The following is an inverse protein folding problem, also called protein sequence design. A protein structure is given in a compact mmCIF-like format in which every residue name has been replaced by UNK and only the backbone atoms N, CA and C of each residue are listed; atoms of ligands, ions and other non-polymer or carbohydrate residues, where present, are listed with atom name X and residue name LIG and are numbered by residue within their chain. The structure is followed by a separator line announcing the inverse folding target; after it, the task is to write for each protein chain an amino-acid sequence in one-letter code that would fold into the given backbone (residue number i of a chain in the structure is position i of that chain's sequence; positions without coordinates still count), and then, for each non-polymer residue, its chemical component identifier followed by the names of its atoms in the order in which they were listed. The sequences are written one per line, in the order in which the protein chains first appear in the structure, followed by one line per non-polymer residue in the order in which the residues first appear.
data_IF_723494996818
#
_entry.id   IF_723494996818
#
_cell.length_a   1.000
_cell.length_b   1.000
_cell.length_c   1.000
_cell.angle_alpha   90.00
_cell.angle_beta   90.00
_cell.angle_gamma   90.00
#
_symmetry.space_group_name_H-M   'P 1'
#
loop_
_entity.id
_entity.type
_entity.pdbx_description
1 polymer ?
#
# COMPACT_ATOMS: atom_id res chain seq x y z
N UNK A 1 -12.42 39.94 -61.56
CA UNK A 1 -13.32 39.13 -61.17
C UNK A 1 -11.79 38.09 -60.17
N UNK A 2 -11.19 38.64 -59.25
CA UNK A 2 -9.95 38.43 -58.56
C UNK A 2 -11.14 37.50 -57.29
N UNK A 3 -10.67 36.33 -56.99
CA UNK A 3 -11.60 35.53 -55.84
C UNK A 3 -10.62 35.47 -55.10
N UNK A 4 -10.19 36.44 -53.66
CA UNK A 4 -9.79 36.19 -52.19
C UNK A 4 -9.87 34.54 -51.47
N UNK A 5 -8.93 33.87 -51.64
CA UNK A 5 -8.96 32.42 -50.48
C UNK A 5 -8.41 33.10 -49.30
N UNK A 6 -9.77 32.84 -48.23
CA UNK A 6 -9.47 33.28 -47.00
C UNK A 6 -8.53 31.66 -46.30
N UNK A 7 -7.63 31.93 -46.11
CA UNK A 7 -7.13 30.80 -44.88
C UNK A 7 -7.26 30.73 -43.63
N UNK A 8 -8.27 29.54 -42.97
CA UNK A 8 -8.86 29.57 -41.67
C UNK A 8 -7.93 29.20 -40.65
N UNK A 9 -6.84 29.23 -39.84
CA UNK A 9 -6.18 28.83 -39.27
C UNK A 9 -6.70 28.25 -38.08
N UNK A 10 -7.12 26.97 -37.61
CA UNK A 10 -7.72 26.14 -36.80
C UNK A 10 -6.52 26.22 -35.72
N UNK A 11 -6.89 26.95 -34.38
CA UNK A 11 -6.17 26.81 -33.47
C UNK A 11 -6.55 25.95 -32.75
N UNK A 12 -5.61 24.59 -32.62
CA UNK A 12 -6.14 23.56 -31.88
C UNK A 12 -5.58 24.01 -29.94
N UNK A 13 -6.37 24.09 -29.77
CA UNK A 13 -6.14 23.99 -28.33
C UNK A 13 -5.99 22.67 -27.50
N UNK A 14 -4.30 22.59 -27.61
CA UNK A 14 -4.27 21.56 -26.63
C UNK A 14 -4.77 21.58 -25.35
N UNK A 15 -5.77 20.93 -24.64
CA UNK A 15 -6.09 20.81 -23.46
C UNK A 15 -5.30 20.26 -22.83
N UNK A 16 -4.38 20.81 -22.03
CA UNK A 16 -3.42 20.04 -21.48
C UNK A 16 -3.92 19.23 -20.30
N UNK A 17 -4.33 17.78 -20.11
CA UNK A 17 -4.39 17.53 -18.51
C UNK A 17 -4.16 18.01 -17.82
N UNK A 18 -4.27 18.36 -17.16
CA UNK A 18 -3.86 18.97 -15.52
C UNK A 18 -4.19 17.78 -14.48
N UNK A 19 -2.60 16.78 -14.64
CA UNK A 19 -2.39 15.73 -14.02
C UNK A 19 -2.89 15.72 -12.51
N UNK A 20 -3.73 15.25 -11.69
CA UNK A 20 -4.04 15.31 -10.64
C UNK A 20 -3.20 15.22 -10.10
N UNK A 21 -2.24 15.95 -8.84
CA UNK A 21 -1.20 15.82 -8.25
C UNK A 21 -1.48 14.69 -7.41
N UNK A 22 -0.05 13.99 -6.68
CA UNK A 22 -0.38 12.49 -6.03
C UNK A 22 0.96 13.04 -4.65
N UNK A 23 0.39 12.62 -3.63
CA UNK A 23 1.25 13.08 -2.46
C UNK A 23 1.49 11.16 -1.74
N UNK A 24 3.07 11.09 -1.44
CA UNK A 24 2.82 10.05 -0.94
C UNK A 24 3.54 10.17 0.74
N UNK A 25 2.45 9.57 1.62
CA UNK A 25 2.95 9.32 3.14
C UNK A 25 3.92 8.28 3.64
N UNK A 26 4.84 8.38 3.48
CA UNK A 26 5.67 7.18 3.89
C UNK A 26 6.53 7.78 5.58
N UNK A 27 6.33 6.30 6.08
CA UNK A 27 6.60 6.22 7.58
C UNK A 27 8.23 6.21 7.49
N UNK A 28 8.77 6.88 8.34
CA UNK A 28 10.57 6.89 8.70
C UNK A 28 10.47 5.94 10.14
N UNK A 29 10.65 5.02 10.20
CA UNK A 29 10.54 4.03 11.34
C UNK A 29 11.78 4.79 12.35
N UNK A 30 13.00 4.99 11.60
CA UNK A 30 14.48 5.10 12.69
C UNK A 30 13.67 6.52 13.30
N UNK A 31 13.40 7.72 12.35
CA UNK A 31 12.91 8.93 12.81
C UNK A 31 11.80 9.58 13.40
N UNK A 32 11.02 8.45 13.33
CA UNK A 32 9.72 8.52 14.60
C UNK A 32 8.87 9.56 13.45
N UNK A 33 9.07 9.50 12.42
CA UNK A 33 7.95 10.77 11.53
C UNK A 33 7.46 9.81 10.30
N UNK A 34 6.83 10.33 9.78
CA UNK A 34 6.12 10.36 8.45
C UNK A 34 7.12 11.63 7.45
N UNK A 35 6.98 11.17 6.46
CA UNK A 35 7.50 12.51 5.48
C UNK A 35 6.45 12.16 4.49
N UNK A 36 5.95 13.38 3.62
CA UNK A 36 4.78 13.96 2.77
C UNK A 36 5.70 14.02 1.61
N UNK A 37 5.98 13.11 0.69
CA UNK A 37 6.56 13.91 -1.11
C UNK A 37 5.46 14.09 -1.87
N UNK A 38 5.54 15.48 -2.33
CA UNK A 38 4.95 15.74 -3.67
C UNK A 38 5.72 14.80 -5.03
N UNK A 39 4.74 13.88 -5.10
CA UNK A 39 5.46 12.91 -6.28
C UNK A 39 5.64 13.55 -7.81
N UNK A 40 5.13 14.79 -8.36
CA UNK A 40 5.28 15.48 -9.36
C UNK A 40 6.18 16.32 -9.26
N UNK A 41 6.73 16.75 -8.10
CA UNK A 41 7.95 17.71 -7.63
C UNK A 41 9.12 16.85 -7.34
N UNK A 42 9.24 15.96 -7.20
CA UNK A 42 10.18 14.99 -6.53
C UNK A 42 10.25 15.54 -4.95
N UNK A 43 9.84 16.07 -4.21
CA UNK A 43 10.24 16.81 -2.99
C UNK A 43 9.30 16.22 -2.11
N UNK A 44 10.13 16.45 -0.21
CA UNK A 44 9.66 16.30 0.64
C UNK A 44 9.02 17.64 1.00
N UNK A 45 7.40 18.07 1.22
CA UNK A 45 6.73 19.17 1.67
C UNK A 45 6.43 19.33 2.86
N UNK A 46 6.44 17.81 3.84
CA UNK A 46 6.25 18.44 4.77
C UNK A 46 6.77 16.69 5.90
N UNK A 47 7.27 17.38 6.81
CA UNK A 47 7.43 15.73 7.74
C UNK A 47 6.61 15.71 9.31
N UNK A 48 6.12 14.67 9.50
CA UNK A 48 4.79 15.18 10.28
C UNK A 48 5.19 14.05 11.51
N UNK A 49 5.09 14.19 12.99
CA UNK A 49 5.29 13.56 14.14
C UNK A 49 4.23 12.54 14.08
N UNK A 50 5.11 11.54 14.26
CA UNK A 50 4.31 10.18 14.65
C UNK A 50 4.48 9.40 16.06
N UNK A 51 3.97 7.82 16.29
CA UNK A 51 4.21 7.19 17.56
C UNK A 51 5.73 6.38 16.57
N UNK A 52 6.15 6.24 18.20
CA UNK A 52 7.37 5.01 18.22
C UNK A 52 7.73 3.88 16.54
N UNK A 53 8.44 4.09 15.95
CA UNK A 53 9.09 3.48 15.17
C UNK A 53 7.70 3.06 14.23
N UNK A 54 6.90 3.86 13.47
CA UNK A 54 6.35 3.63 12.27
C UNK A 54 5.86 2.82 11.20
N UNK A 55 5.38 1.96 11.20
CA UNK A 55 5.90 0.86 10.17
C UNK A 55 4.76 0.87 9.22
N UNK A 56 3.05 0.60 9.67
CA UNK A 56 2.46 0.51 8.53
C UNK A 56 1.44 2.01 8.27
N UNK A 57 0.86 2.28 6.55
CA UNK A 57 0.50 3.51 6.42
C UNK A 57 -0.74 2.95 5.95
N UNK A 58 -1.96 3.52 5.99
CA UNK A 58 -2.93 3.73 5.13
C UNK A 58 -3.92 4.93 4.56
N UNK A 59 -3.54 4.95 3.40
CA UNK A 59 -4.43 6.54 3.03
C UNK A 59 -5.56 6.22 2.40
N UNK A 60 -6.70 6.43 3.22
CA UNK A 60 -8.50 6.15 2.74
C UNK A 60 -8.77 7.75 2.48
N UNK A 61 -9.21 8.25 0.76
CA UNK A 61 -9.55 8.92 0.57
C UNK A 61 -10.89 9.35 1.15
N UNK A 62 -11.83 8.08 0.80
CA UNK A 62 -12.93 8.15 1.40
C UNK A 62 -13.08 8.83 2.73
N UNK A 63 -12.53 8.57 3.79
CA UNK A 63 -12.25 8.60 5.19
C UNK A 63 -11.21 10.23 5.20
N UNK A 64 -11.12 10.49 4.29
CA UNK A 64 -10.14 11.64 4.13
C UNK A 64 -9.10 11.98 5.56
N UNK A 65 -8.64 10.59 5.40
CA UNK A 65 -7.46 10.94 6.67
C UNK A 65 -6.42 9.66 6.05
N UNK A 66 -5.30 9.78 6.41
CA UNK A 66 -3.80 8.61 6.02
C UNK A 66 -3.65 7.92 8.03
N UNK A 67 -4.01 6.74 8.23
CA UNK A 67 -3.87 5.95 9.58
C UNK A 67 -2.27 5.51 9.53
N UNK A 68 -1.21 5.57 10.76
CA UNK A 68 -0.18 5.03 10.55
C UNK A 68 0.34 4.25 11.87
N UNK A 69 0.39 3.25 12.22
CA UNK A 69 0.45 1.85 12.81
C UNK A 69 1.84 2.20 13.25
N UNK A 70 2.33 2.80 14.81
CA UNK A 70 3.48 2.21 15.10
C UNK A 70 3.76 1.68 16.70
N UNK A 71 4.67 0.19 16.23
CA UNK A 71 4.68 -1.01 16.85
C UNK A 71 5.17 -0.90 18.52
N UNK A 72 5.86 -0.11 18.47
CA UNK A 72 6.56 0.81 20.08
C UNK A 72 6.00 1.34 20.85
N UNK A 73 4.86 2.44 20.10
CA UNK A 73 4.07 2.88 21.18
C UNK A 73 2.95 2.48 21.07
N UNK A 74 2.17 0.78 20.76
CA UNK A 74 1.33 0.86 20.56
C UNK A 74 -0.06 1.60 20.51
N UNK A 75 0.52 2.34 19.01
CA UNK A 75 -0.50 3.32 18.46
C UNK A 75 -0.75 3.57 16.99
N UNK A 76 -1.94 4.37 16.85
CA UNK A 76 -1.73 4.77 15.40
C UNK A 76 -2.18 6.10 15.45
N UNK A 77 -1.25 6.26 14.49
CA UNK A 77 -1.24 8.03 14.64
C UNK A 77 -2.10 8.59 13.15
N UNK A 78 -3.22 9.61 13.10
CA UNK A 78 -4.40 9.67 12.40
C UNK A 78 -3.85 11.13 11.98
N UNK A 79 -3.74 11.42 10.79
CA UNK A 79 -3.06 12.40 9.61
C UNK A 79 -4.58 12.88 8.98
N UNK A 80 -4.76 14.24 8.80
CA UNK A 80 -6.18 14.45 8.01
C UNK A 80 -5.31 15.03 6.65
N UNK A 81 -5.81 14.31 5.49
CA UNK A 81 -5.39 14.99 4.13
C UNK A 81 -5.26 16.22 3.95
N UNK A 82 -6.32 16.76 4.02
CA UNK A 82 -6.45 18.38 3.81
C UNK A 82 -5.88 19.04 4.17
N UNK A 83 -5.66 19.29 5.53
CA UNK A 83 -4.90 20.17 6.41
C UNK A 83 -3.47 19.46 6.26
N UNK A 84 -3.40 18.27 6.09
CA UNK A 84 -1.65 17.42 6.27
C UNK A 84 -1.17 17.96 7.50
N UNK A 85 -2.10 17.69 8.66
CA UNK A 85 -1.91 17.88 9.89
C UNK A 85 -2.13 15.98 11.11
N UNK A 86 -1.09 15.97 12.07
CA UNK A 86 -1.46 15.33 13.18
C UNK A 86 -3.18 15.81 13.48
N UNK A 87 -4.28 14.94 13.28
CA UNK A 87 -5.50 15.10 14.50
C UNK A 87 -5.73 14.23 15.41
N UNK A 88 -4.87 13.00 15.06
CA UNK A 88 -5.07 12.45 16.93
C UNK A 88 -4.40 11.20 16.50
N UNK A 89 -4.56 10.38 17.83
CA UNK A 89 -3.72 9.19 18.63
C UNK A 89 -5.22 8.42 18.88
N UNK A 90 -4.91 7.30 18.20
CA UNK A 90 -5.97 5.72 18.85
C UNK A 90 -4.48 4.81 19.76
N UNK A 91 -4.75 4.64 20.42
CA UNK A 91 -4.20 3.25 21.51
C UNK A 91 -4.69 2.02 20.65
N UNK A 92 -3.93 1.05 20.28
CA UNK A 92 -3.88 -0.19 19.33
C UNK A 92 -3.27 -1.08 19.66
N UNK A 93 -3.50 -2.09 20.48
CA UNK A 93 -3.04 -3.17 21.17
C UNK A 93 -1.67 -3.17 21.93
N UNK A 94 -1.05 -4.50 21.08
CA UNK A 94 0.68 -3.57 22.11
C UNK A 94 1.70 -3.92 20.44
N UNK A 95 1.43 -4.32 19.62
CA UNK A 95 2.17 -4.09 18.70
C UNK A 95 1.27 -4.14 16.91
N UNK A 96 0.73 -2.75 16.99
CA UNK A 96 0.14 -2.37 15.86
C UNK A 96 1.17 -2.58 14.17
N UNK A 97 1.05 -3.59 13.26
CA UNK A 97 1.69 -3.36 12.18
C UNK A 97 1.10 -3.02 11.51
N UNK A 98 0.46 -3.85 10.45
CA UNK A 98 -0.63 -3.98 9.69
C UNK A 98 -1.62 -3.36 9.60
N UNK A 99 -2.14 -2.72 8.54
CA UNK A 99 -3.49 -1.39 9.02
C UNK A 99 -3.84 -1.36 7.30
N UNK A 100 -5.12 -1.39 7.70
CA UNK A 100 -6.34 -1.01 6.24
C UNK A 100 -7.90 -0.34 6.97
N UNK A 101 -7.68 0.30 5.52
CA UNK A 101 -9.46 0.76 5.92
C UNK A 101 -10.73 0.49 5.77
N UNK A 102 -11.58 0.11 5.21
CA UNK A 102 -12.72 -0.46 4.27
C UNK A 102 -12.62 0.71 3.15
N UNK A 103 -13.35 0.44 2.40
CA UNK A 103 -13.20 0.95 1.08
C UNK A 103 -14.05 1.98 1.04
N UNK A 104 -15.81 1.73 1.75
CA UNK A 104 -16.15 3.41 2.09
C UNK A 104 -15.68 4.04 3.74
N UNK A 105 -14.56 4.21 3.61
CA UNK A 105 -14.02 4.93 5.24
C UNK A 105 -14.49 4.72 6.08
N UNK A 106 -15.21 3.41 6.73
CA UNK A 106 -16.11 3.84 7.13
C UNK A 106 -15.17 3.21 8.83
N UNK A 107 -14.00 1.33 8.84
CA UNK A 107 -13.85 0.90 9.54
C UNK A 107 -12.24 0.73 9.08
N UNK A 108 -11.63 0.96 10.18
CA UNK A 108 -9.91 0.57 10.30
C UNK A 108 -10.13 -0.55 10.90
N UNK A 109 -9.13 -1.58 10.52
CA UNK A 109 -8.86 -2.64 10.64
C UNK A 109 -6.95 -2.52 11.11
N UNK A 110 -6.85 -3.16 12.15
CA UNK A 110 -5.21 -3.07 12.67
C UNK A 110 -4.66 -4.59 13.32
N UNK A 111 -3.81 -4.84 12.62
CA UNK A 111 -3.34 -6.51 12.89
C UNK A 111 -2.40 -5.67 14.41
N UNK A 112 -2.46 -6.51 15.42
CA UNK A 112 -1.96 -6.69 16.59
C UNK A 112 -0.95 -7.76 16.88
N UNK A 113 0.14 -7.47 16.13
CA UNK A 113 1.29 -8.55 16.03
C UNK A 113 1.99 -9.90 16.86
N UNK A 114 1.68 -8.68 18.36
CA UNK A 114 1.92 -10.17 19.22
C UNK A 114 0.65 -10.63 20.22
N UNK A 115 -0.37 -10.35 19.93
CA UNK A 115 -1.94 -10.50 20.41
C UNK A 115 -2.80 -11.57 19.84
N UNK A 116 -2.23 -11.26 18.34
CA UNK A 116 -2.71 -12.59 17.60
C UNK A 116 -4.11 -11.96 17.44
N UNK A 117 -4.61 -11.11 17.21
CA UNK A 117 -5.97 -10.14 16.54
C UNK A 117 -5.91 -9.00 15.78
N UNK A 118 -6.91 -8.64 15.01
CA UNK A 118 -7.20 -7.78 14.31
C UNK A 118 -7.90 -7.31 14.85
N UNK A 119 -7.91 -6.16 15.30
CA UNK A 119 -8.47 -4.46 16.02
C UNK A 119 -9.40 -4.30 15.09
N UNK A 120 -10.95 -3.62 15.67
CA UNK A 120 -11.68 -2.87 14.67
C UNK A 120 -11.89 -1.61 15.37
N UNK A 121 -11.81 -0.60 14.73
CA UNK A 121 -12.49 0.51 14.99
C UNK A 121 -13.04 1.27 14.10
N UNK A 122 -14.13 2.52 14.29
CA UNK A 122 -14.98 3.45 13.57
C UNK A 122 -13.50 4.59 13.25
N UNK A 123 -13.42 4.65 11.81
CA UNK A 123 -12.40 5.28 11.57
C UNK A 123 -12.60 6.89 11.39
N UNK A 124 -14.05 7.07 11.47
CA UNK A 124 -14.40 8.87 11.90
C UNK A 124 -14.33 9.10 13.61
N UNK A 125 -14.91 8.30 14.21
CA UNK A 125 -15.00 8.42 15.58
C UNK A 125 -13.61 7.82 16.96
N UNK A 126 -13.05 6.95 15.94
CA UNK A 126 -11.60 6.51 16.60
C UNK A 126 -12.33 5.40 17.69
N UNK A 127 -13.65 5.20 17.81
CA UNK A 127 -14.40 3.99 19.15
C UNK A 127 -13.73 2.62 18.59
N UNK A 128 -12.93 1.97 19.45
CA UNK A 128 -12.73 0.79 19.48
C UNK A 128 -14.40 0.15 19.11
N UNK A 129 -14.25 -0.89 18.03
CA UNK A 129 -15.77 -1.58 17.69
C UNK A 129 -15.86 -3.10 18.20
N UNK A 130 -14.19 -3.90 18.33
CA UNK A 130 -14.14 -5.01 18.54
C UNK A 130 -12.96 -5.44 18.24
N UNK A 131 -12.70 -7.10 18.16
CA UNK A 131 -11.49 -7.20 17.70
C UNK A 131 -11.76 -8.59 17.26
N UNK A 132 -11.13 -9.33 16.67
CA UNK A 132 -11.05 -10.74 15.92
C UNK A 132 -9.87 -11.53 16.34
N UNK A 133 -10.09 -12.58 16.98
CA UNK A 133 -8.82 -13.63 17.34
C UNK A 133 -8.18 -13.98 15.61
N UNK A 134 -7.44 -14.19 15.54
CA UNK A 134 -6.71 -14.86 14.17
C UNK A 134 -5.65 -15.40 14.18
N UNK A 135 -4.33 -15.79 13.62
CA UNK A 135 -3.40 -16.43 13.52
C UNK A 135 -2.11 -15.84 14.14
N UNK A 136 -1.41 -16.65 13.88
CA UNK A 136 -0.18 -16.33 14.71
C UNK A 136 0.25 -15.04 13.77
N UNK A 137 1.00 -13.92 14.66
CA UNK A 137 1.72 -12.91 14.13
C UNK A 137 1.65 -12.34 12.83
N UNK A 138 -0.33 -12.24 13.17
CA UNK A 138 -0.42 -10.89 11.95
C UNK A 138 0.02 -10.30 11.17
N UNK A 139 -0.16 -9.79 10.00
CA UNK A 139 0.77 -8.55 9.47
C UNK A 139 0.38 -7.78 8.65
N UNK A 140 0.66 -8.24 7.23
CA UNK A 140 -0.47 -7.49 6.09
C UNK A 140 -1.85 -7.67 6.55
N UNK A 141 -2.65 -6.56 5.99
CA UNK A 141 -3.85 -6.03 6.33
C UNK A 141 -4.58 -5.57 4.54
N UNK A 142 -5.56 -5.97 4.49
CA UNK A 142 -6.41 -5.34 3.25
C UNK A 142 -8.12 -6.18 2.99
N UNK A 143 -8.64 -4.99 3.13
CA UNK A 143 -10.10 -4.99 3.40
C UNK A 143 -10.46 -5.05 1.80
N UNK A 144 -12.00 -5.70 1.58
CA UNK A 144 -12.54 -6.39 0.22
C UNK A 144 -13.48 -5.11 -0.07
N UNK A 145 -13.68 -5.19 -1.14
CA UNK A 145 -14.33 -3.95 -1.89
C UNK A 145 -15.74 -4.02 -1.28
N UNK A 146 -16.30 -5.26 -0.94
CA UNK A 146 -17.71 -5.21 -0.35
C UNK A 146 -18.12 -4.73 1.01
N UNK A 147 -16.93 -3.58 1.47
CA UNK A 147 -17.14 -3.30 2.52
C UNK A 147 -17.22 -4.50 4.04
N UNK A 148 -17.06 -5.78 3.91
CA UNK A 148 -17.59 -7.02 4.97
C UNK A 148 -16.53 -7.62 4.94
N UNK A 149 -15.52 -7.76 4.20
CA UNK A 149 -14.76 -9.26 4.36
C UNK A 149 -12.87 -8.21 4.15
N UNK A 150 -12.67 -8.80 5.54
CA UNK A 150 -11.09 -8.84 5.25
C UNK A 150 -10.20 -9.87 5.07
N UNK A 151 -8.93 -9.87 4.87
CA UNK A 151 -7.35 -10.95 4.40
C UNK A 151 -6.20 -10.82 5.53
N UNK A 152 -6.15 -11.25 5.91
CA UNK A 152 -5.10 -10.99 7.35
C UNK A 152 -3.63 -11.87 6.84
N UNK A 153 -2.71 -11.77 6.69
CA UNK A 153 -1.45 -13.09 6.79
C UNK A 153 -1.41 -12.96 7.97
N UNK A 154 -0.99 -14.26 8.42
CA UNK A 154 -1.01 -14.98 9.45
C UNK A 154 0.48 -15.53 9.20
N UNK A 155 1.77 -14.89 9.62
CA UNK A 155 2.60 -15.11 8.92
C UNK A 155 3.21 -16.15 9.70
N UNK A 156 3.12 -16.72 10.65
CA UNK A 156 3.82 -17.65 11.22
C UNK A 156 3.14 -18.83 11.70
N UNK A 157 1.69 -19.09 10.61
CA UNK A 157 1.04 -20.05 10.32
C UNK A 157 1.44 -20.34 8.70
N UNK A 158 1.84 -19.20 7.43
CA UNK A 158 1.56 -20.15 6.78
C UNK A 158 0.85 -19.76 6.06
N UNK A 159 -0.20 -18.86 6.38
CA UNK A 159 -2.08 -18.59 5.71
C UNK A 159 -2.23 -17.37 5.83
N UNK A 160 -3.10 -17.04 4.98
CA UNK A 160 -4.08 -16.42 5.10
C UNK A 160 -5.49 -16.58 5.61
N UNK A 161 -5.80 -15.31 6.85
CA UNK A 161 -6.83 -15.29 7.58
C UNK A 161 -8.31 -14.95 6.46
N UNK A 162 -9.34 -15.69 6.60
CA UNK A 162 -10.42 -14.37 5.83
C UNK A 162 -11.12 -14.66 7.01
N UNK A 163 -12.08 -12.95 6.98
CA UNK A 163 -12.57 -12.21 8.53
C UNK A 163 -13.74 -11.71 7.72
N UNK A 164 -14.79 -11.68 8.67
CA UNK A 164 -16.24 -11.08 8.69
C UNK A 164 -16.25 -9.87 9.54
N UNK A 165 -16.25 -8.71 9.09
CA UNK A 165 -16.05 -7.34 9.62
C UNK A 165 -17.15 -7.22 10.65
N UNK A 166 -18.33 -7.39 10.26
CA UNK A 166 -19.20 -7.05 10.83
C UNK A 166 -19.83 -7.77 12.26
N UNK A 167 -19.26 -9.40 11.56
CA UNK A 167 -19.66 -10.11 12.83
C UNK A 167 -18.06 -10.43 13.90
N UNK A 168 -17.54 -10.02 13.32
CA UNK A 168 -16.29 -9.59 14.21
C UNK A 168 -15.36 -11.53 14.40
N UNK A 169 -15.25 -12.14 13.33
CA UNK A 169 -14.93 -12.91 13.00
C UNK A 169 -13.88 -13.63 12.39
N UNK A 170 -13.07 -14.85 12.86
CA UNK A 170 -12.18 -15.27 11.44
C UNK A 170 -13.61 -16.29 10.78
N UNK A 171 -13.78 -16.48 9.36
CA UNK A 171 -14.33 -17.06 8.93
C UNK A 171 -13.90 -18.41 7.95
N UNK A 172 -12.44 -18.08 7.58
CA UNK A 172 -12.04 -19.19 6.81
C UNK A 172 -10.73 -18.59 6.71
N UNK A 173 -9.25 -19.67 6.41
CA UNK A 173 -8.14 -19.84 6.74
C UNK A 173 -7.53 -20.36 4.92
N UNK A 174 -6.84 -19.53 4.39
CA UNK A 174 -6.41 -20.39 3.30
C UNK A 174 -5.17 -20.17 3.23
N UNK A 175 -4.70 -21.68 2.78
CA UNK A 175 -3.00 -21.78 2.64
C UNK A 175 -2.11 -21.22 1.47
N UNK A 176 -0.92 -20.65 1.92
CA UNK A 176 -0.50 -19.82 1.13
C UNK A 176 1.04 -20.01 1.45
N UNK A 177 2.15 -19.95 0.80
CA UNK A 177 3.54 -19.93 1.02
C UNK A 177 4.16 -19.48 2.17
N UNK A 178 5.40 -19.40 2.48
CA UNK A 178 5.89 -19.46 3.74
C UNK A 178 6.43 -18.02 3.94
N UNK A 179 6.03 -17.58 4.98
CA UNK A 179 5.85 -16.41 5.80
C UNK A 179 5.32 -15.46 4.92
N UNK A 180 3.64 -14.96 5.01
CA UNK A 180 3.29 -14.56 3.95
C UNK A 180 3.03 -13.12 5.15
N UNK A 181 3.35 -11.91 4.14
CA UNK A 181 3.77 -10.37 5.08
C UNK A 181 2.72 -9.65 4.09
N UNK A 182 2.88 -9.36 3.68
CA UNK A 182 2.04 -8.08 2.55
C UNK A 182 0.96 -8.62 1.55
N UNK A 183 -0.17 -8.36 1.75
CA UNK A 183 -1.20 -8.46 1.09
C UNK A 183 -1.90 -7.68 0.12
N UNK A 184 -2.66 -7.85 -1.12
CA UNK A 184 -2.74 -6.98 -2.13
C UNK A 184 -4.28 -7.80 -2.95
N UNK A 185 -5.07 -7.32 -3.05
CA UNK A 185 -6.52 -7.72 -3.91
C UNK A 185 -6.43 -6.49 -5.05
N UNK A 186 -6.87 -7.81 -6.04
CA UNK A 186 -7.21 -6.93 -7.25
C UNK A 186 -8.52 -5.41 -7.25
N UNK A 187 -8.84 -4.93 -7.94
CA UNK A 187 -9.87 -3.68 -7.94
C UNK A 187 -10.63 -4.37 -7.68
N UNK A 188 -11.62 -5.75 -8.25
CA UNK A 188 -12.63 -6.27 -8.46
C UNK A 188 -12.75 -7.19 -7.28
N UNK A 189 -11.75 -7.50 -6.38
CA UNK A 189 -11.80 -7.89 -5.23
C UNK A 189 -11.65 -9.38 -5.54
N UNK A 190 -11.67 -10.26 -6.59
CA UNK A 190 -11.52 -11.71 -6.98
C UNK A 190 -10.31 -12.33 -7.01
N UNK A 191 -8.90 -11.86 -6.88
CA UNK A 191 -7.77 -12.38 -6.34
C UNK A 191 -7.22 -11.54 -5.92
N UNK A 192 -6.61 -12.19 -5.02
CA UNK A 192 -5.81 -11.85 -3.23
C UNK A 192 -4.37 -12.39 -3.53
N UNK A 193 -3.53 -11.22 -3.46
CA UNK A 193 -2.16 -11.34 -3.96
C UNK A 193 -1.22 -11.69 -2.35
N UNK A 194 -0.59 -12.64 -1.80
CA UNK A 194 -0.14 -12.87 -0.69
C UNK A 194 1.57 -13.43 -1.29
N UNK A 195 2.45 -12.50 -0.64
CA UNK A 195 4.00 -12.13 -0.18
C UNK A 195 4.47 -13.00 0.99
N UNK A 196 5.28 -13.91 0.33
CA UNK A 196 5.75 -15.40 0.98
C UNK A 196 6.85 -14.96 0.84
N UNK A 197 7.82 -14.26 1.85
CA UNK A 197 8.87 -13.60 2.64
C UNK A 197 10.00 -14.87 2.42
N UNK A 198 9.67 -15.75 3.13
CA UNK A 198 10.60 -17.57 3.09
C UNK A 198 10.47 -17.56 2.19
N UNK A 199 9.67 -18.45 1.18
CA UNK A 199 9.56 -19.15 0.19
C UNK A 199 10.08 -18.05 -1.02
N UNK A 200 9.99 -16.97 -1.13
CA UNK A 200 10.26 -16.24 -2.23
C UNK A 200 9.50 -16.05 -3.51
N UNK A 201 8.55 -16.69 -2.85
CA UNK A 201 7.19 -16.26 -3.93
C UNK A 201 6.14 -15.15 -3.86
N UNK A 202 4.95 -15.15 -4.78
CA UNK A 202 3.79 -14.45 -4.38
C UNK A 202 2.67 -15.58 -4.28
N UNK A 203 2.16 -16.23 -3.95
CA UNK A 203 0.56 -16.87 -3.79
C UNK A 203 -0.38 -16.10 -4.89
N UNK A 204 -1.21 -16.27 -5.52
CA UNK A 204 -2.20 -15.64 -6.31
C UNK A 204 -3.48 -17.12 -5.85
N UNK A 205 -4.25 -16.28 -5.11
CA UNK A 205 -5.51 -16.81 -4.41
C UNK A 205 -6.84 -16.26 -5.16
N UNK A 206 -7.96 -17.17 -5.50
CA UNK A 206 -9.37 -17.12 -5.71
C UNK A 206 -10.16 -16.57 -4.36
N UNK A 207 -10.51 -15.79 -4.28
CA UNK A 207 -11.23 -15.31 -3.42
C UNK A 207 -12.70 -15.98 -3.25
N UNK A 208 -13.03 -15.92 -3.93
CA UNK A 208 -14.81 -16.74 -3.71
C UNK A 208 -14.50 -18.35 -3.72
N UNK A 209 -13.10 -19.14 -4.07
CA UNK A 209 -13.27 -20.62 -3.99
C UNK A 209 -12.29 -20.98 -2.84
N UNK A 210 -11.81 -19.68 -2.17
CA UNK A 210 -10.76 -19.67 -1.23
C UNK A 210 -9.76 -20.68 -1.23
N UNK A 211 -8.66 -20.54 -2.55
CA UNK A 211 -8.62 -21.70 -2.84
C UNK A 211 -6.63 -20.76 -3.84
N UNK A 212 -5.60 -21.22 -3.75
CA UNK A 212 -4.44 -20.73 -4.30
C UNK A 212 -4.44 -21.13 -5.60
N UNK A 213 -4.97 -20.55 -6.71
CA UNK A 213 -4.59 -20.55 -8.38
C UNK A 213 -3.20 -20.85 -8.67
N UNK A 214 -2.49 -19.77 -8.26
CA UNK A 214 -0.87 -19.88 -8.82
C UNK A 214 0.31 -19.27 -7.66
N UNK A 215 1.48 -19.84 -7.64
CA UNK A 215 2.32 -19.46 -7.23
C UNK A 215 3.53 -18.93 -7.48
N UNK A 216 4.39 -17.66 -7.69
CA UNK A 216 4.95 -17.25 -8.63
C UNK A 216 6.55 -16.78 -7.71
N UNK A 217 7.21 -17.57 -8.22
CA UNK A 217 8.15 -17.18 -7.77
C UNK A 217 9.18 -16.01 -8.45
N UNK A 218 9.66 -15.35 -7.44
CA UNK A 218 9.87 -13.69 -7.23
C UNK A 218 11.29 -13.63 -6.61
N UNK A 219 11.88 -12.40 -6.44
CA UNK A 219 13.20 -12.33 -5.72
C UNK A 219 13.43 -12.79 -4.69
N UNK A 220 14.33 -12.67 -4.06
CA UNK A 220 14.71 -13.07 -2.06
C UNK A 220 13.95 -11.83 -1.59
N UNK A 221 13.17 -12.27 -0.51
CA UNK A 221 12.15 -11.76 0.56
C UNK A 221 10.98 -10.48 -0.16
N UNK A 222 10.34 -11.17 -0.96
CA UNK A 222 9.57 -10.33 -1.50
C UNK A 222 8.97 -9.41 0.09
N UNK A 223 8.43 -8.10 -0.37
CA UNK A 223 7.62 -7.03 0.69
C UNK A 223 6.75 -6.64 0.68
N UNK A 224 6.85 -6.05 -0.43
CA UNK A 224 5.76 -4.60 -0.92
C UNK A 224 4.86 -5.40 -2.32
N UNK A 225 3.90 -4.76 -2.10
CA UNK A 225 2.87 -4.94 -3.83
C UNK A 225 2.29 -4.04 -4.32
N UNK A 226 2.61 -3.50 -4.90
CA UNK A 226 1.17 -2.56 -5.70
C UNK A 226 0.72 -3.13 -7.32
N UNK A 227 -0.31 -2.85 -7.51
CA UNK A 227 -1.27 -3.05 -9.12
C UNK A 227 -0.45 -1.25 -9.92
N UNK A 228 -0.29 -2.08 -11.32
CA UNK A 228 -0.53 -0.61 -12.21
C UNK A 228 -2.54 -0.03 -12.05
N UNK A 229 -2.41 1.28 -12.59
CA UNK A 229 -3.66 1.88 -12.38
C UNK A 229 -4.78 1.14 -13.66
N UNK A 230 -4.29 0.30 -14.25
CA UNK A 230 -5.10 -0.47 -15.14
C UNK A 230 -5.33 -2.07 -14.98
N UNK A 231 -4.86 -2.45 -13.66
CA UNK A 231 -4.82 -3.61 -12.77
C UNK A 231 -3.92 -5.06 -13.37
N UNK A 232 -3.14 -4.76 -14.70
CA UNK A 232 -1.99 -5.21 -15.71
C UNK A 232 -0.67 -5.77 -15.27
N UNK A 233 -0.59 -5.24 -14.62
CA UNK A 233 0.31 -5.13 -13.62
C UNK A 233 0.76 -5.21 -12.06
N UNK A 234 1.31 -6.47 -11.74
CA UNK A 234 1.68 -5.88 -10.42
C UNK A 234 3.93 -5.90 -10.04
N UNK A 235 4.06 -4.88 -9.49
CA UNK A 235 5.24 -5.04 -8.74
C UNK A 235 5.35 -4.94 -7.54
N UNK A 236 6.09 -6.09 -7.32
CA UNK A 236 6.70 -6.75 -5.98
C UNK A 236 8.27 -6.70 -5.77
N UNK A 237 8.23 -5.86 -4.51
CA UNK A 237 9.83 -5.38 -3.89
C UNK A 237 10.11 -6.44 -3.72
N UNK A 238 11.32 -6.93 -3.87
CA UNK A 238 12.43 -7.67 -3.05
C UNK A 238 13.25 -7.49 -2.63
N UNK A 239 12.95 -7.44 -0.99
CA UNK A 239 14.03 -6.92 0.00
C UNK A 239 15.46 -7.14 -0.35
N UNK A 240 15.56 -8.48 -0.44
CA UNK A 240 16.70 -8.97 0.02
C UNK A 240 17.89 -9.20 -1.68
N UNK A 241 17.03 -8.60 -2.49
CA UNK A 241 17.42 -8.66 -3.71
C UNK A 241 17.72 -7.24 -4.46
N UNK A 242 17.53 -6.31 -3.75
CA UNK A 242 17.39 -4.83 -4.31
C UNK A 242 16.63 -4.99 -5.55
N UNK A 243 15.75 -5.54 -5.97
CA UNK A 243 15.11 -5.73 -7.13
C UNK A 243 13.60 -5.48 -6.98
N UNK A 244 12.95 -5.03 -8.25
CA UNK A 244 11.24 -5.65 -8.45
C UNK A 244 11.44 -6.28 -9.52
N UNK A 245 9.91 -7.08 -9.16
CA UNK A 245 10.06 -8.26 -10.11
C UNK A 245 8.29 -7.15 -10.48
N UNK A 246 8.22 -7.38 -12.17
CA UNK A 246 7.01 -7.47 -12.91
C UNK A 246 6.24 -8.19 -12.69
N UNK A 247 4.73 -8.36 -12.58
CA UNK A 247 4.28 -9.44 -13.08
C UNK A 247 3.44 -9.31 -13.98
N UNK A 248 3.14 -10.06 -15.11
CA UNK A 248 1.88 -9.92 -15.61
C UNK A 248 0.58 -10.54 -14.63
N UNK A 249 -0.56 -9.64 -14.55
CA UNK A 249 -1.80 -10.05 -13.57
C UNK A 249 -2.60 -11.23 -14.41
N UNK A 250 -3.03 -11.13 -15.61
CA UNK A 250 -3.67 -12.05 -16.14
C UNK A 250 -2.92 -13.36 -16.47
N UNK A 251 -1.76 -13.50 -17.52
CA UNK A 251 -1.28 -14.22 -17.45
C UNK A 251 -0.29 -14.76 -16.01
N UNK A 252 0.11 -14.48 -14.91
CA UNK A 252 0.27 -15.03 -13.98
C UNK A 252 1.39 -15.30 -14.07
N UNK A 253 2.76 -14.40 -14.48
CA UNK A 253 3.64 -14.71 -15.21
C UNK A 253 4.47 -13.08 -14.60
N UNK A 254 6.19 -13.23 -13.95
CA UNK A 254 7.16 -12.70 -14.39
C UNK A 254 7.71 -12.08 -15.61
N UNK A 255 7.12 -11.19 -15.79
CA UNK A 255 7.40 -10.64 -17.29
C UNK A 255 9.19 -10.00 -16.78
N UNK A 256 9.49 -9.50 -15.77
CA UNK A 256 10.53 -8.45 -16.01
C UNK A 256 11.59 -8.64 -14.40
N UNK A 257 12.35 -8.41 -14.17
CA UNK A 257 12.64 -7.93 -13.18
C UNK A 257 14.01 -7.14 -13.15
N UNK A 258 13.60 -5.85 -12.29
CA UNK A 258 14.34 -4.63 -12.41
C UNK A 258 15.19 -4.02 -11.53
N UNK A 259 16.79 -4.17 -11.27
CA UNK A 259 17.05 -3.04 -10.02
C UNK A 259 16.38 -1.90 -9.65
N UNK A 260 16.53 -2.07 -8.21
CA UNK A 260 15.85 -1.01 -7.87
C UNK A 260 16.78 -0.18 -6.93
N UNK A 261 16.46 0.28 -5.29
CA UNK A 261 16.98 0.60 -4.62
C UNK A 261 17.47 0.08 -3.64
N UNK A 262 18.16 0.00 -2.74
CA UNK A 262 18.98 -0.95 -1.77
C UNK A 262 17.91 -1.19 -0.89
N UNK A 263 17.71 -2.54 -0.33
CA UNK A 263 16.35 -3.00 0.68
C UNK A 263 15.28 -2.12 0.27
N UNK A 264 14.58 -2.79 -0.98
CA UNK A 264 13.45 -2.39 -1.14
C UNK A 264 11.98 -2.66 -0.41
N UNK A 265 11.44 -1.78 0.65
CA UNK A 265 10.02 -2.01 1.34
C UNK A 265 8.90 -1.85 0.22
N UNK A 266 8.30 -0.66 1.07
CA UNK A 266 7.19 -0.19 0.56
C UNK A 266 7.02 0.24 -1.26
N UNK A 267 5.94 0.14 -1.63
CA UNK A 267 5.94 0.09 -3.30
C UNK A 267 4.31 1.19 -3.51
N UNK A 268 4.72 1.81 -4.21
CA UNK A 268 3.40 2.15 -4.67
C UNK A 268 3.26 2.80 -6.37
N UNK A 269 1.92 2.79 -6.48
CA UNK A 269 1.90 3.14 -8.26
C UNK A 269 1.00 4.28 -8.37
N UNK A 270 1.79 5.39 -9.10
CA UNK A 270 0.19 6.62 -9.82
C UNK A 270 0.72 6.69 -11.44
N UNK A 271 -0.07 6.84 -12.27
CA UNK A 271 -0.18 7.19 -13.50
C UNK A 271 1.32 6.07 -14.14
N UNK A 272 2.30 6.92 -13.77
CA UNK A 272 3.19 6.21 -15.02
C UNK A 272 4.80 6.52 -14.26
N UNK A 273 4.36 6.11 -12.65
CA UNK A 273 5.30 6.84 -11.85
C UNK A 273 5.57 5.59 -10.51
N UNK A 274 6.51 4.61 -10.52
CA UNK A 274 6.65 3.91 -9.27
C UNK A 274 7.21 4.29 -8.47
N UNK A 275 6.96 4.24 -7.14
CA UNK A 275 7.77 4.55 -6.16
C UNK A 275 8.17 3.59 -5.34
N UNK A 276 9.42 3.59 -4.69
CA UNK A 276 10.20 2.56 -4.08
C UNK A 276 10.85 2.48 -3.07
N UNK A 277 10.35 2.41 -2.28
CA UNK A 277 10.85 3.09 -0.65
C UNK A 277 12.38 2.27 -0.24
N UNK A 278 13.43 2.86 -0.08
CA UNK A 278 14.89 2.70 0.47
C UNK A 278 14.89 2.21 2.11
N UNK A 279 14.64 1.70 2.46
CA UNK A 279 14.62 1.29 3.98
C UNK A 279 15.92 1.72 4.59
N UNK A 280 17.12 0.98 3.68
CA UNK A 280 18.71 1.37 3.80
C UNK A 280 19.36 2.65 3.61
N UNK A 281 18.70 3.62 2.59
CA UNK A 281 19.67 4.67 1.88
C UNK A 281 18.54 5.92 2.69
N UNK A 282 17.62 5.56 3.52
CA UNK A 282 16.75 6.48 3.64
C UNK A 282 16.34 7.65 2.80
N UNK A 283 15.55 7.13 1.27
CA UNK A 283 14.79 7.82 0.26
C UNK A 283 14.11 6.77 -0.15
N UNK A 284 13.30 7.30 -1.20
CA UNK A 284 12.64 6.92 -2.15
C UNK A 284 12.86 7.12 -3.57
N UNK A 285 12.86 5.79 -4.60
CA UNK A 285 13.28 6.28 -5.77
C UNK A 285 12.02 6.35 -6.69
N UNK A 286 11.54 7.16 -7.51
CA UNK A 286 10.96 7.62 -8.64
C UNK A 286 11.11 7.01 -9.91
N UNK A 287 10.67 6.05 -10.23
CA UNK A 287 10.73 5.28 -11.67
C UNK A 287 10.07 5.17 -12.35
N UNK A 288 9.85 5.04 -13.76
CA UNK A 288 9.52 5.16 -15.02
C UNK A 288 8.75 3.61 -14.44
N UNK A 289 7.16 3.36 -14.60
CA UNK A 289 6.71 2.33 -14.40
C UNK A 289 6.36 1.78 -15.77
N UNK A 290 6.95 1.57 -16.50
CA UNK A 290 6.90 1.09 -18.09
C UNK A 290 8.33 0.22 -17.90
N UNK A 291 9.10 0.94 -17.97
CA UNK A 291 10.54 0.44 -18.23
C UNK A 291 11.91 0.15 -17.15
N UNK A 292 11.08 0.37 -15.88
CA UNK A 292 11.67 0.43 -14.73
C UNK A 292 12.80 1.62 -14.17
N UNK A 293 13.31 2.52 -15.39
CA UNK A 293 14.07 3.77 -15.53
C UNK A 293 13.79 4.21 -14.30
N UNK A 294 15.07 4.63 -13.25
CA UNK A 294 15.10 5.28 -12.12
C UNK A 294 15.19 6.93 -12.49
N UNK A 295 14.16 7.70 -12.36
CA UNK A 295 13.77 9.02 -12.53
C UNK A 295 14.51 10.13 -11.74
N UNK A 296 14.07 9.81 -10.32
CA UNK A 296 14.56 10.47 -9.61
C UNK A 296 14.78 9.90 -7.98
N UNK A 297 15.21 10.41 -7.09
CA UNK A 297 15.75 9.51 -5.44
C UNK A 297 15.22 11.08 -4.57
N UNK A 298 14.66 10.31 -3.54
CA UNK A 298 14.11 12.01 -2.74
C UNK A 298 14.86 11.30 -1.58
N UNK A 299 15.08 12.05 -0.68
CA UNK A 299 15.71 12.02 0.81
C UNK A 299 14.54 12.33 1.62
N UNK A 300 14.56 11.01 2.69
CA UNK A 300 13.19 10.83 3.59
C UNK A 300 14.07 11.24 4.99
N UNK A 301 13.38 11.02 6.01
CA UNK A 301 13.62 10.38 7.22
C UNK A 301 14.26 9.12 7.46
N UNK A 302 14.96 8.65 8.46
CA UNK A 302 15.79 7.54 8.89
C UNK A 302 14.67 6.05 8.61
N UNK A 303 15.25 5.10 8.20
CA UNK A 303 15.03 3.53 7.80
C UNK A 303 13.39 4.10 7.30
N UNK A 304 12.98 4.59 6.05
CA UNK A 304 11.75 4.60 5.67
C UNK A 304 11.18 3.45 4.91
N UNK A 305 9.90 3.19 5.51
CA UNK A 305 8.45 1.71 5.05
C UNK A 305 7.95 1.36 4.00
N UNK A 306 7.04 2.63 4.48
CA UNK A 306 5.77 2.24 3.51
C UNK A 306 4.92 1.50 3.14
N UNK A 307 4.88 0.26 4.80
CA UNK A 307 4.20 -0.31 3.89
C UNK A 307 2.86 -0.62 4.16
N UNK A 308 1.76 -0.70 3.10
CA UNK A 308 0.60 -0.50 2.74
C UNK A 308 0.20 0.41 2.13
N UNK A 309 -0.58 1.12 1.83
CA UNK A 309 -1.12 2.55 0.99
C UNK A 309 -0.83 3.38 1.38
N UNK A 310 0.18 3.68 0.76
CA UNK A 310 0.96 5.32 1.17
C UNK A 310 0.35 6.73 0.45
N UNK A 311 -0.45 6.42 -1.03
CA UNK A 311 -0.32 7.49 -1.79
C UNK A 311 -2.03 8.18 -1.46
N UNK A 312 -1.71 9.64 -1.43
CA UNK A 312 -3.24 10.28 -1.91
C UNK A 312 -3.00 10.81 -3.04
N UNK A 313 -4.14 10.82 -4.11
CA UNK A 313 -4.47 11.22 -4.99
C UNK A 313 -5.26 12.28 -4.54
N UNK A 314 -4.67 13.65 -5.54
CA UNK A 314 -5.20 14.84 -5.07
C UNK A 314 -6.54 15.10 -6.25
N UNK A 315 -7.90 15.11 -5.58
CA UNK A 315 -8.86 15.75 -6.94
C UNK A 315 -8.33 16.86 -7.91
N UNK A 316 -8.95 16.30 -8.97
CA UNK A 316 -8.43 17.46 -10.05
C UNK A 316 -9.61 19.29 -9.51
N UNK A 317 -8.77 19.55 -9.15
CA UNK A 317 -9.74 21.05 -8.90
C UNK A 317 -10.52 21.70 -10.52
N UNK A 318 -11.84 21.45 -10.61
CA UNK A 318 -12.59 21.84 -11.66
C UNK A 318 -12.96 23.72 -11.98
#
# INVERSE_FOLDING_TARGET
MTRLLAAGVISMLLAGQVLAGALAYITNQGSHDVSVVDVDTARVIATLPAGKSPAGVWVSEAAGKAFVSSPDSAGITVIDLASRQVVGEIPAGRSPVGITVTPDGRRLLVADWFSHRVLVFDAATHAALGEITVGNAPAGLVAAPDNKTAYVANRDDNAVGVLDIGALKQIGVIAVGQHPFALELSDDGRTLWALNVWSNDVSVVDTAEARTLATLPVGKGPYGIAFSDDGRRAYVTNQQADSVSVIDTEQRQVIATWPSVVYPEGVAVTGDRLLVVSWMDDQVGVFDAQTGQLRHTVDLGRNPRGFGRFIHRMPVLH
#
